data_IF_874021088243
#
_entry.id   IF_874021088243
#
_cell.length_a   1.000
_cell.length_b   1.000
_cell.length_c   1.000
_cell.angle_alpha   90.00
_cell.angle_beta   90.00
_cell.angle_gamma   90.00
#
_symmetry.space_group_name_H-M   'P 1'
#
loop_
_entity.id
_entity.type
_entity.pdbx_description
1 polymer ?
#
# COMPACT_ATOMS: atom_id res chain seq x y z
N UNK A 1 0.79 7.16 9.60
CA UNK A 1 -0.30 6.19 9.52
C UNK A 1 -0.86 5.59 8.53
N UNK A 2 -0.67 6.59 7.60
CA UNK A 2 -1.98 6.33 5.92
C UNK A 2 -0.75 5.33 5.54
N UNK A 3 1.13 5.49 5.54
CA UNK A 3 1.84 4.93 4.69
C UNK A 3 1.99 3.58 5.04
N UNK A 4 1.92 3.49 6.50
CA UNK A 4 2.15 2.05 7.22
C UNK A 4 0.74 1.25 6.78
N UNK A 5 -0.50 2.05 6.53
CA UNK A 5 -1.25 1.15 5.89
C UNK A 5 -1.53 0.17 4.93
N UNK A 6 -0.75 1.64 3.52
CA UNK A 6 -0.90 1.26 2.25
C UNK A 6 -0.17 -0.07 2.44
N UNK A 7 1.37 0.37 3.22
CA UNK A 7 2.52 -1.15 2.98
C UNK A 7 1.99 -2.43 3.69
N UNK A 8 1.05 -2.42 4.45
CA UNK A 8 0.61 -3.82 4.94
C UNK A 8 -0.72 -4.10 4.11
N UNK A 9 -1.37 -3.42 3.74
CA UNK A 9 -2.88 -3.93 2.40
C UNK A 9 -1.71 -4.34 1.22
N UNK A 10 -0.75 -3.85 0.76
CA UNK A 10 -0.10 -4.19 -0.20
C UNK A 10 0.78 -5.48 0.16
N UNK A 11 1.30 -5.74 1.39
CA UNK A 11 1.80 -7.19 1.82
C UNK A 11 1.05 -8.44 2.18
N UNK A 12 -0.08 -7.81 2.45
CA UNK A 12 -1.47 -8.85 2.82
C UNK A 12 -1.66 -9.20 1.45
N UNK A 13 -2.06 -8.45 0.22
CA UNK A 13 -2.16 -9.11 -1.07
C UNK A 13 -1.14 -10.11 -1.17
N UNK A 14 0.10 -9.07 -1.37
CA UNK A 14 1.08 -9.99 -2.11
C UNK A 14 1.49 -11.16 -1.06
N UNK A 15 1.05 -11.37 -0.14
CA UNK A 15 1.40 -12.57 1.13
C UNK A 15 -0.25 -13.72 0.40
N UNK A 16 -0.81 -13.05 -0.07
CA UNK A 16 -2.29 -14.09 -0.12
C UNK A 16 -2.06 -14.67 -1.84
N UNK A 17 -0.97 -13.59 -2.49
CA UNK A 17 -0.31 -14.36 -3.57
C UNK A 17 1.30 -15.13 -3.70
N UNK A 18 1.06 -15.84 -2.46
CA UNK A 18 2.44 -16.98 -1.85
C UNK A 18 3.82 -16.37 -1.39
N UNK A 19 3.74 -14.68 -1.29
CA UNK A 19 4.91 -13.84 -0.72
C UNK A 19 5.27 -14.52 0.41
N UNK A 20 6.23 -14.19 0.81
CA UNK A 20 6.43 -14.90 2.37
C UNK A 20 6.94 -13.48 2.84
N UNK A 21 6.42 -13.07 4.33
CA UNK A 21 7.28 -12.07 4.67
C UNK A 21 8.91 -11.51 4.60
N UNK A 22 9.79 -12.42 4.65
CA UNK A 22 10.70 -12.18 3.96
C UNK A 22 11.17 -11.65 3.27
N UNK A 23 10.30 -12.14 2.09
CA UNK A 23 10.52 -11.38 0.65
C UNK A 23 9.51 -10.38 0.53
N UNK A 24 8.89 -10.10 1.17
CA UNK A 24 8.06 -8.70 1.40
C UNK A 24 9.23 -7.28 1.90
N UNK A 25 9.68 -7.98 2.78
CA UNK A 25 10.93 -7.45 3.56
C UNK A 25 11.80 -6.84 3.10
N UNK A 26 11.90 -7.76 2.12
CA UNK A 26 13.50 -7.69 1.01
C UNK A 26 13.53 -6.81 0.26
N UNK A 27 12.12 -6.67 -0.58
CA UNK A 27 11.68 -6.22 -1.70
C UNK A 27 11.26 -5.19 -1.73
N UNK A 28 9.70 -5.05 -0.36
CA UNK A 28 9.10 -3.61 -0.42
C UNK A 28 9.31 -3.13 0.62
N UNK A 29 9.69 -3.30 1.78
CA UNK A 29 10.52 -2.72 3.01
C UNK A 29 9.38 -1.39 3.43
N UNK A 30 9.35 -0.35 3.45
CA UNK A 30 8.90 1.17 2.99
C UNK A 30 8.62 1.60 1.64
N UNK A 31 9.57 0.90 0.77
CA UNK A 31 9.09 1.55 -1.15
C UNK A 31 7.64 1.46 -1.44
N UNK A 32 6.82 2.39 -1.15
CA UNK A 32 4.98 1.81 -1.70
C UNK A 32 5.18 1.53 -2.65
N UNK A 33 5.80 2.22 -3.70
CA UNK A 33 5.47 2.69 -5.48
C UNK A 33 6.27 0.98 -5.61
N UNK A 34 6.95 0.23 -5.51
CA UNK A 34 7.31 -1.05 -5.54
C UNK A 34 6.24 -2.01 -5.27
N UNK A 35 5.92 -1.94 -3.89
CA UNK A 35 4.98 -2.62 -3.37
C UNK A 35 3.74 -2.79 -4.29
N UNK A 36 3.25 -1.16 -4.70
CA UNK A 36 2.23 -1.26 -5.48
C UNK A 36 1.78 -1.68 -7.39
N UNK A 37 3.41 -1.57 -7.90
CA UNK A 37 4.24 -2.57 -8.93
C UNK A 37 3.97 -3.81 -8.59
N UNK A 38 4.89 -4.21 -7.21
CA UNK A 38 4.41 -5.95 -7.24
C UNK A 38 2.92 -6.39 -7.53
N UNK A 39 2.43 -5.78 -6.55
CA UNK A 39 0.95 -5.89 -6.65
C UNK A 39 0.09 -6.23 -7.90
N UNK A 40 0.45 -5.09 -8.83
CA UNK A 40 -0.47 -5.21 -10.05
C UNK A 40 0.52 -5.98 -11.22
N UNK A 41 1.44 -6.55 -10.63
CA UNK A 41 2.55 -7.25 -11.79
C UNK A 41 1.66 -8.87 -11.05
N UNK A 42 1.52 -8.86 -10.10
CA UNK A 42 0.50 -10.35 -9.62
C UNK A 42 -0.50 -10.57 -9.56
N UNK A 43 -1.57 -9.05 -10.67
CA UNK A 43 -2.97 -9.31 -10.87
C UNK A 43 -3.77 -8.47 -9.90
N UNK A 44 -3.54 -7.22 -9.48
CA UNK A 44 -4.33 -6.99 -8.56
C UNK A 44 -4.72 -6.20 -9.07
N UNK A 45 -6.54 -6.13 -8.72
CA UNK A 45 -7.05 -5.18 -9.54
C UNK A 45 -7.91 -4.09 -8.46
N UNK A 46 -8.25 -3.02 -9.14
CA UNK A 46 -9.28 -2.11 -8.13
C UNK A 46 -8.24 -1.43 -7.24
N UNK A 47 -7.46 -0.92 -7.52
CA UNK A 47 -6.63 -0.04 -6.67
C UNK A 47 -6.92 1.66 -7.17
N UNK A 48 -7.42 1.64 -8.49
CA UNK A 48 -7.19 2.49 -9.37
C UNK A 48 -6.06 3.82 -9.20
N UNK A 49 -6.67 4.72 -10.38
CA UNK A 49 -5.63 5.88 -10.36
C UNK A 49 -5.33 6.50 -9.26
N UNK A 50 -6.36 6.73 -8.65
CA UNK A 50 -5.75 7.83 -7.25
C UNK A 50 -4.87 6.99 -6.55
N UNK A 51 -5.45 5.33 -6.08
CA UNK A 51 -4.12 5.49 -4.98
C UNK A 51 -2.71 5.27 -5.49
N UNK A 52 -2.33 5.36 -6.73
CA UNK A 52 -1.43 5.39 -7.25
C UNK A 52 -0.56 7.02 -7.27
N UNK A 53 -1.47 8.14 -7.05
CA UNK A 53 -1.12 9.35 -6.85
C UNK A 53 -0.88 9.46 -5.76
N UNK A 54 -1.79 8.98 -4.74
CA UNK A 54 -1.27 9.07 -3.13
C UNK A 54 -0.06 8.24 -3.06
N UNK A 55 0.29 6.85 -3.40
CA UNK A 55 1.52 6.49 -3.49
C UNK A 55 2.57 7.36 -3.58
N UNK A 56 2.62 7.93 -4.40
CA UNK A 56 4.00 8.84 -5.05
C UNK A 56 4.44 9.97 -3.70
N UNK A 57 3.18 10.52 -3.50
CA UNK A 57 3.46 11.62 -2.62
C UNK A 57 3.88 10.78 -0.86
N UNK A 58 2.91 9.20 -0.68
CA UNK A 58 3.69 9.23 0.45
C UNK A 58 5.16 8.48 0.59
N UNK A 59 5.44 8.23 -0.67
CA UNK A 59 6.58 7.15 -1.03
C UNK A 59 7.68 8.46 -0.92
N UNK A 60 7.79 9.74 -1.75
CA UNK A 60 8.73 10.74 -1.50
C UNK A 60 8.66 11.02 0.06
N UNK A 61 8.49 10.38 1.16
CA UNK A 61 8.57 10.75 2.63
C UNK A 61 9.13 9.49 3.30
N UNK A 62 7.93 8.38 3.42
CA UNK A 62 7.70 6.75 3.65
C UNK A 62 9.49 6.36 3.91
N UNK A 63 9.99 5.98 2.90
CA UNK A 63 11.16 5.50 3.07
C UNK A 63 12.40 6.43 3.80
N UNK A 64 12.29 7.49 3.91
CA UNK A 64 12.91 8.32 4.47
C UNK A 64 13.09 8.37 6.02
N UNK A 65 11.63 8.01 6.20
CA UNK A 65 11.33 8.37 7.92
C UNK A 65 10.68 9.73 7.82
N UNK A 66 11.01 10.48 6.84
CA UNK A 66 10.74 11.86 6.97
C UNK A 66 9.50 12.64 6.90
N UNK A 67 8.71 12.21 7.46
CA UNK A 67 7.12 12.81 7.71
C UNK A 67 6.81 13.56 8.24
N UNK A 68 8.16 14.07 9.27
CA UNK A 68 8.10 15.51 10.03
C UNK A 68 8.22 16.78 9.06
N UNK A 69 8.43 16.30 7.80
CA UNK A 69 8.83 17.04 6.52
C UNK A 69 7.16 17.39 6.34
N UNK A 70 6.48 16.57 6.22
CA UNK A 70 5.64 17.00 5.57
C UNK A 70 4.63 17.96 6.25
N UNK A 71 4.29 18.61 5.84
CA UNK A 71 3.88 20.10 5.60
C UNK A 71 2.04 20.41 5.95
N UNK A 72 1.60 19.20 6.11
CA UNK A 72 -0.14 18.82 7.00
C UNK A 72 -1.01 18.99 5.76
N UNK A 73 -1.27 18.89 4.96
CA UNK A 73 -2.26 19.23 4.32
C UNK A 73 -3.26 17.95 4.18
N UNK A 74 -4.33 18.83 4.67
CA UNK A 74 -5.63 18.20 5.29
C UNK A 74 -6.34 17.50 3.47
N UNK A 75 -6.52 17.86 3.06
CA UNK A 75 -7.34 17.58 1.71
C UNK A 75 -6.12 15.89 1.62
N UNK A 76 -5.22 16.81 0.65
CA UNK A 76 -4.35 15.25 1.01
C UNK A 76 -4.46 14.57 1.87
N UNK A 77 -4.56 14.46 3.32
CA UNK A 77 -4.68 13.52 4.45
C UNK A 77 -6.11 12.76 4.09
N UNK A 78 -7.25 13.48 3.59
CA UNK A 78 -8.66 12.92 3.29
C UNK A 78 -8.42 12.50 2.41
N UNK A 79 -7.89 12.29 1.01
CA UNK A 79 -7.54 11.64 -0.04
C UNK A 79 -7.11 10.23 0.04
N UNK A 80 -5.40 10.67 0.77
CA UNK A 80 -4.61 9.44 1.05
C UNK A 80 -5.65 8.80 2.14
N UNK A 81 -6.59 8.84 2.94
CA UNK A 81 -7.33 7.85 4.20
C UNK A 81 -8.40 7.01 3.14
N UNK A 82 -8.99 7.98 1.92
CA UNK A 82 -9.98 7.34 0.70
C UNK A 82 -9.04 6.05 0.28
N UNK A 83 -8.43 6.70 -0.34
CA UNK A 83 -7.45 5.98 -1.66
C UNK A 83 -7.30 4.52 -0.53
N UNK A 84 -6.52 4.76 0.43
CA UNK A 84 -6.02 3.38 1.01
C UNK A 84 -7.41 2.65 2.15
N UNK A 85 -7.89 3.41 2.44
CA UNK A 85 -9.58 2.20 2.62
C UNK A 85 -10.09 1.84 1.37
N UNK A 86 -10.17 2.11 -0.26
CA UNK A 86 -10.22 1.47 -1.07
C UNK A 86 -9.33 0.33 -2.07
N UNK A 87 -8.09 0.54 -1.26
CA UNK A 87 -7.05 -0.32 -1.14
C UNK A 87 -7.60 -2.00 -0.24
N UNK A 88 -8.10 -1.61 0.71
CA UNK A 88 -8.22 -2.48 1.53
C UNK A 88 -9.41 -3.37 1.26
N UNK A 89 -10.66 -2.76 0.43
CA UNK A 89 -11.42 -3.24 -0.23
C UNK A 89 -11.33 -3.97 -0.98
N UNK A 90 -10.39 -3.68 -2.02
CA UNK A 90 -9.81 -4.57 -2.90
C UNK A 90 -9.13 -5.60 -2.38
N UNK A 91 -8.33 -5.45 -1.61
CA UNK A 91 -7.49 -6.60 -1.12
C UNK A 91 -7.99 -7.67 -0.13
N UNK A 92 -9.26 -7.20 0.30
CA UNK A 92 -10.13 -8.01 1.27
C UNK A 92 -10.23 -9.66 0.66
N UNK A 93 -10.91 -9.94 -0.71
CA UNK A 93 -11.37 -11.03 -0.99
C UNK A 93 -10.24 -11.82 -1.41
N UNK A 94 -9.22 -11.47 -1.40
CA UNK A 94 -7.61 -11.91 -1.85
C UNK A 94 -7.32 -12.54 -0.25
N UNK A 95 -7.48 -12.13 0.48
CA UNK A 95 -6.97 -12.57 1.70
C UNK A 95 -7.85 -13.56 2.18
N UNK A 96 -9.56 -12.87 2.87
CA UNK A 96 -10.26 -13.95 3.00
C UNK A 96 -10.16 -15.67 2.34
N UNK A 97 -10.02 -15.37 0.72
CA UNK A 97 -9.68 -16.80 -0.09
C UNK A 97 -8.27 -17.66 0.54
N UNK A 98 -7.43 -17.02 0.76
CA UNK A 98 -6.38 -17.40 1.04
C UNK A 98 -6.29 -18.18 2.90
N UNK A 99 -7.62 -17.36 3.12
CA UNK A 99 -7.31 -17.76 4.63
C UNK A 99 -7.13 -17.15 6.29
N UNK A 100 -6.81 -16.31 5.50
CA UNK A 100 -6.54 -14.83 6.64
C UNK A 100 -7.54 -14.28 6.84
N UNK A 101 -8.00 -14.30 8.02
CA UNK A 101 -9.36 -13.70 8.79
C UNK A 101 -8.68 -12.52 9.19
#
# INVERSE_FOLDING_TARGET
MTAIAAELGLKAYLSSQGWSDDRCRRNIRHDLERGLASACKSGMVGAGDELADVIVVLNTYYPRHAFDRFDGDRAFASKARAAVAGLFDAVRPYVEASGGR
#
